data_IF_694013941322
#
_entry.id   IF_694013941322
#
_cell.length_a   1.000
_cell.length_b   1.000
_cell.length_c   1.000
_cell.angle_alpha   90.00
_cell.angle_beta   90.00
_cell.angle_gamma   90.00
#
_symmetry.space_group_name_H-M   'P 1'
#
loop_
_entity.id
_entity.type
_entity.pdbx_description
1 polymer ?
#
# COMPACT_ATOMS: atom_id res chain seq x y z
N UNK A 1 -21.61 -62.49 -32.00
CA UNK A 1 -22.49 -62.22 -30.43
C UNK A 1 -21.26 -61.29 -30.89
N UNK A 2 -22.21 -59.62 -31.00
CA UNK A 2 -23.66 -59.59 -30.95
C UNK A 2 -23.34 -58.31 -29.69
N UNK A 3 -23.74 -57.08 -30.19
CA UNK A 3 -24.31 -56.35 -31.58
C UNK A 3 -24.84 -54.75 -31.34
N UNK A 4 -24.95 -54.21 -32.49
CA UNK A 4 -24.97 -52.90 -32.32
C UNK A 4 -25.81 -52.27 -31.86
N UNK A 5 -26.17 -51.06 -30.87
CA UNK A 5 -27.19 -50.61 -31.31
C UNK A 5 -26.85 -48.20 -31.32
N UNK A 6 -27.29 -47.52 -32.36
CA UNK A 6 -27.06 -46.10 -32.54
C UNK A 6 -28.18 -45.01 -31.78
N UNK A 7 -27.73 -43.92 -32.16
CA UNK A 7 -28.82 -42.92 -31.76
C UNK A 7 -30.10 -42.88 -31.78
N UNK A 8 -31.14 -41.67 -31.60
CA UNK A 8 -31.19 -40.42 -32.25
C UNK A 8 -31.35 -39.28 -31.35
N UNK A 9 -31.17 -38.57 -32.02
CA UNK A 9 -31.62 -36.85 -31.60
C UNK A 9 -32.78 -36.79 -31.60
N UNK A 10 -33.64 -36.01 -30.56
CA UNK A 10 -34.59 -35.15 -30.76
C UNK A 10 -34.11 -33.43 -30.57
N UNK A 11 -34.90 -32.93 -31.19
CA UNK A 11 -34.86 -31.70 -31.66
C UNK A 11 -36.55 -30.93 -30.52
N UNK A 12 -36.06 -30.28 -29.37
CA UNK A 12 -37.68 -29.41 -29.30
C UNK A 12 -37.45 -27.80 -28.78
N UNK A 13 -38.27 -27.16 -29.67
CA UNK A 13 -38.24 -25.67 -29.59
C UNK A 13 -39.04 -25.20 -28.19
N UNK A 14 -39.18 -24.17 -27.67
CA UNK A 14 -40.31 -23.12 -27.18
C UNK A 14 -39.81 -21.81 -27.29
N UNK A 15 -41.01 -21.28 -27.73
CA UNK A 15 -40.46 -19.43 -28.41
C UNK A 15 -41.76 -18.88 -27.39
N UNK A 16 -41.68 -17.70 -26.89
CA UNK A 16 -42.64 -16.65 -26.51
C UNK A 16 -42.19 -16.42 -24.96
N UNK A 17 -42.51 -15.54 -24.58
CA UNK A 17 -42.78 -14.83 -22.96
C UNK A 17 -42.11 -13.87 -22.67
N UNK A 18 -42.78 -12.69 -23.21
CA UNK A 18 -42.46 -11.15 -22.62
C UNK A 18 -42.31 -10.91 -21.37
N UNK A 19 -41.24 -9.80 -21.01
CA UNK A 19 -41.63 -8.40 -20.86
C UNK A 19 -40.20 -7.39 -21.18
N UNK A 20 -40.55 -6.36 -21.70
CA UNK A 20 -39.74 -5.45 -21.19
C UNK A 20 -40.00 -4.21 -20.16
N UNK A 21 -39.25 -3.57 -19.64
CA UNK A 21 -39.30 -2.92 -18.58
C UNK A 21 -38.21 -1.68 -18.31
N UNK A 22 -38.66 -0.81 -18.88
CA UNK A 22 -38.07 0.95 -19.31
C UNK A 22 -37.38 0.68 -17.60
N UNK A 23 -36.19 1.83 -17.75
CA UNK A 23 -35.68 2.64 -16.41
C UNK A 23 -34.72 3.67 -17.62
N UNK A 24 -35.07 4.04 -18.08
CA UNK A 24 -34.56 5.57 -18.21
C UNK A 24 -34.70 6.69 -17.08
N UNK A 25 -33.78 7.38 -16.31
CA UNK A 25 -33.80 8.40 -15.77
C UNK A 25 -32.25 8.94 -15.46
N UNK A 26 -31.75 10.27 -15.66
CA UNK A 26 -31.00 11.16 -15.66
C UNK A 26 -30.72 11.33 -14.10
N UNK A 27 -29.28 11.97 -13.49
CA UNK A 27 -29.75 12.10 -11.82
C UNK A 27 -30.13 13.95 -11.91
N UNK A 28 -30.45 14.55 -11.35
CA UNK A 28 -30.74 16.11 -11.27
C UNK A 28 -29.91 16.39 -9.64
N UNK A 29 -29.37 17.15 -9.79
CA UNK A 29 -28.11 17.72 -8.65
C UNK A 29 -28.69 18.51 -7.33
N UNK A 30 -27.96 19.03 -6.40
CA UNK A 30 -28.31 20.39 -5.66
C UNK A 30 -29.03 20.18 -4.57
N UNK A 31 -28.67 20.73 -3.57
CA UNK A 31 -29.60 20.77 -2.39
C UNK A 31 -28.65 21.10 -0.72
N UNK A 32 -28.22 22.84 -0.71
CA UNK A 32 -27.42 22.96 0.59
C UNK A 32 -28.71 23.06 1.62
N UNK A 33 -28.11 23.29 2.79
CA UNK A 33 -29.21 23.35 3.59
C UNK A 33 -27.65 24.01 4.68
N UNK A 34 -28.17 25.38 4.95
CA UNK A 34 -27.34 26.37 5.83
C UNK A 34 -27.79 26.01 7.65
N UNK A 35 -27.96 25.24 8.40
CA UNK A 35 -28.06 25.21 9.90
C UNK A 35 -27.70 25.76 10.80
N UNK A 36 -28.37 27.18 10.64
CA UNK A 36 -28.18 27.87 11.93
C UNK A 36 -27.80 27.56 13.34
N UNK A 37 -26.81 27.76 13.88
CA UNK A 37 -27.11 27.43 15.36
C UNK A 37 -26.89 28.93 15.90
N UNK A 38 -28.51 29.20 16.80
CA UNK A 38 -28.36 29.78 17.79
C UNK A 38 -27.83 29.76 19.00
N UNK A 39 -27.24 31.18 19.83
CA UNK A 39 -26.83 31.07 21.12
C UNK A 39 -27.91 31.02 22.16
N UNK A 40 -27.95 30.59 23.45
CA UNK A 40 -28.63 30.44 24.53
C UNK A 40 -28.04 30.21 25.67
N UNK A 41 -27.86 30.84 26.25
CA UNK A 41 -27.12 30.97 28.15
C UNK A 41 -28.30 32.07 28.26
N UNK A 42 -28.56 31.97 29.49
CA UNK A 42 -28.29 31.35 31.22
C UNK A 42 -29.44 30.79 31.34
N UNK A 43 -29.56 30.26 32.75
CA UNK A 43 -29.17 30.59 34.02
C UNK A 43 -28.76 29.74 35.60
N UNK A 44 -27.98 30.38 36.36
CA UNK A 44 -27.76 29.22 37.25
C UNK A 44 -29.44 29.06 38.35
N UNK A 45 -29.10 28.55 39.89
CA UNK A 45 -28.57 28.87 40.88
C UNK A 45 -28.50 28.03 41.50
N UNK A 46 -27.66 29.41 42.94
CA UNK A 46 -27.54 29.03 44.19
C UNK A 46 -27.23 27.57 44.96
N UNK A 47 -25.75 27.09 45.17
CA UNK A 47 -25.39 27.24 46.65
C UNK A 47 -25.94 26.40 47.22
N UNK A 48 -24.82 25.09 47.71
CA UNK A 48 -25.20 24.82 49.15
C UNK A 48 -23.80 24.70 49.26
N UNK A 49 -23.60 24.44 50.48
CA UNK A 49 -21.95 24.26 51.10
C UNK A 49 -21.87 22.77 52.35
N UNK A 50 -21.18 22.03 51.78
CA UNK A 50 -20.63 20.90 52.40
C UNK A 50 -19.09 20.66 52.55
N UNK A 51 -18.79 20.63 53.47
CA UNK A 51 -17.04 20.22 53.68
C UNK A 51 -16.59 18.97 53.29
N UNK A 52 -15.08 19.10 53.23
CA UNK A 52 -14.69 17.77 52.38
C UNK A 52 -13.92 16.57 53.61
N UNK A 53 -15.16 15.88 53.29
CA UNK A 53 -14.75 14.49 54.18
C UNK A 53 -13.62 13.10 53.17
N UNK A 54 -12.91 13.00 53.40
CA UNK A 54 -12.13 11.83 52.85
C UNK A 54 -11.46 11.82 52.09
N UNK A 55 -9.93 12.07 52.39
CA UNK A 55 -8.62 12.02 51.36
C UNK A 55 -8.31 10.55 50.71
N UNK A 56 -9.68 9.69 50.32
CA UNK A 56 -9.53 8.34 49.41
C UNK A 56 -8.00 8.26 48.67
N UNK A 57 -7.40 7.94 49.22
CA UNK A 57 -6.31 7.64 48.53
C UNK A 57 -6.32 6.12 47.77
N UNK A 58 -6.98 6.63 46.34
CA UNK A 58 -6.56 5.31 45.26
C UNK A 58 -5.16 5.40 45.14
N UNK A 59 -4.83 4.50 45.49
CA UNK A 59 -3.65 3.80 44.87
C UNK A 59 -4.11 2.77 43.69
N UNK A 60 -3.37 3.77 42.54
CA UNK A 60 -3.40 2.68 41.34
C UNK A 60 -3.31 1.86 41.60
N UNK A 61 -3.81 0.48 41.47
CA UNK A 61 -3.00 -0.86 41.28
C UNK A 61 -2.42 -0.71 40.05
N UNK A 62 -0.90 -1.29 40.23
CA UNK A 62 -0.08 -1.71 39.43
C UNK A 62 -0.41 -1.73 37.98
N UNK A 63 0.03 -1.35 36.70
CA UNK A 63 -0.75 -2.03 35.67
C UNK A 63 -0.08 -3.56 35.55
N UNK A 64 -1.08 -4.45 35.39
CA UNK A 64 -0.66 -5.71 34.81
C UNK A 64 1.04 -5.25 33.90
N UNK A 65 1.53 -6.51 34.71
CA UNK A 65 3.13 -6.38 33.58
C UNK A 65 2.68 -7.29 32.14
N UNK A 66 3.29 -6.14 31.01
CA UNK A 66 2.86 -6.77 30.45
C UNK A 66 3.12 -7.92 29.71
N UNK A 67 2.39 -8.06 28.71
CA UNK A 67 2.55 -9.64 28.48
C UNK A 67 3.73 -10.27 27.53
N UNK A 68 4.13 -11.32 27.49
CA UNK A 68 5.65 -11.63 26.82
C UNK A 68 5.76 -11.44 25.69
N UNK A 69 4.72 -10.76 24.82
CA UNK A 69 4.52 -10.89 23.50
C UNK A 69 4.85 -8.97 23.49
N UNK A 70 3.77 -8.47 24.08
CA UNK A 70 4.00 -6.92 24.12
C UNK A 70 5.35 -6.54 24.80
N UNK A 71 6.08 -7.57 25.84
CA UNK A 71 7.77 -6.87 26.54
C UNK A 71 8.78 -7.26 25.18
N UNK A 72 8.59 -8.28 24.29
CA UNK A 72 9.55 -8.88 23.35
C UNK A 72 9.80 -7.63 22.34
N UNK A 73 8.45 -7.15 22.01
CA UNK A 73 8.25 -6.44 21.41
C UNK A 73 8.53 -5.04 21.55
N UNK A 74 8.40 -4.40 22.33
CA UNK A 74 8.99 -2.96 23.32
C UNK A 74 10.67 -3.17 23.52
N UNK A 75 11.20 -3.98 23.92
CA UNK A 75 13.01 -4.14 23.84
C UNK A 75 13.14 -3.96 22.80
N UNK A 76 12.79 -4.59 21.53
CA UNK A 76 12.80 -4.21 20.12
C UNK A 76 12.70 -2.88 19.10
N UNK A 77 11.67 -2.12 20.28
CA UNK A 77 11.14 -1.29 19.51
C UNK A 77 11.93 -0.35 18.65
N UNK A 78 13.36 0.25 19.18
CA UNK A 78 14.41 0.72 18.97
C UNK A 78 14.97 0.36 17.26
N UNK A 79 15.64 -0.63 17.48
CA UNK A 79 16.06 -1.44 15.85
C UNK A 79 15.05 -1.60 15.08
N UNK A 80 13.76 -1.99 15.67
CA UNK A 80 12.43 -1.96 14.44
C UNK A 80 11.84 -1.05 14.12
N UNK A 81 12.37 0.49 14.58
CA UNK A 81 11.97 1.72 13.65
C UNK A 81 13.27 2.16 13.16
N UNK A 82 14.65 1.74 13.47
CA UNK A 82 15.52 1.88 12.57
C UNK A 82 15.39 0.86 10.84
N UNK A 83 14.92 -0.57 11.20
CA UNK A 83 14.92 -1.32 10.39
C UNK A 83 13.73 -0.45 9.20
N UNK A 84 12.90 -0.12 9.78
CA UNK A 84 11.30 0.32 9.18
C UNK A 84 11.65 2.00 8.53
N UNK A 85 12.40 2.53 8.98
CA UNK A 85 13.11 3.48 8.33
C UNK A 85 14.05 3.05 7.06
N UNK A 86 14.57 1.98 7.14
CA UNK A 86 15.21 1.84 6.16
C UNK A 86 14.25 1.16 4.82
N UNK A 87 13.68 0.26 5.35
CA UNK A 87 13.06 -0.84 4.26
C UNK A 87 11.83 -0.24 4.09
N UNK A 88 10.97 0.10 4.71
CA UNK A 88 9.36 0.39 4.40
C UNK A 88 9.24 2.02 4.39
N UNK A 89 9.87 3.11 4.54
CA UNK A 89 9.79 4.60 4.96
C UNK A 89 9.67 5.34 3.61
N UNK A 90 9.43 4.96 2.55
CA UNK A 90 9.10 5.48 1.09
C UNK A 90 8.74 6.83 0.99
N UNK A 91 7.28 7.07 2.12
CA UNK A 91 7.01 8.30 2.17
C UNK A 91 7.05 8.52 3.71
N UNK A 92 7.23 9.79 3.69
CA UNK A 92 8.32 9.92 5.16
C UNK A 92 7.49 11.42 5.81
N UNK A 93 6.41 12.08 5.13
CA UNK A 93 5.89 13.14 5.60
C UNK A 93 4.27 12.82 5.91
N UNK A 94 4.00 12.00 5.62
CA UNK A 94 2.54 11.70 6.31
C UNK A 94 2.70 9.79 6.82
N UNK A 95 1.81 8.99 7.80
CA UNK A 95 1.31 7.96 8.13
C UNK A 95 -0.17 7.50 8.23
N UNK A 96 -0.57 6.72 8.23
CA UNK A 96 -1.91 6.39 8.56
C UNK A 96 -1.84 5.98 10.07
N UNK A 97 -3.08 6.24 10.53
CA UNK A 97 -3.22 6.11 12.09
C UNK A 97 -4.92 5.70 12.53
N UNK A 98 -5.17 5.41 13.68
CA UNK A 98 -6.55 5.18 14.12
C UNK A 98 -6.98 6.15 15.24
N UNK A 99 -7.57 7.41 15.07
CA UNK A 99 -8.24 8.13 15.98
C UNK A 99 -9.35 7.95 16.53
N UNK A 100 -9.51 7.84 17.85
CA UNK A 100 -11.03 7.55 18.70
C UNK A 100 -11.74 8.73 18.43
N UNK A 101 -12.51 8.56 18.15
CA UNK A 101 -13.61 9.54 17.91
C UNK A 101 -14.36 9.98 19.55
N UNK A 102 -15.36 10.72 19.88
CA UNK A 102 -16.32 10.51 20.81
C UNK A 102 -17.08 9.72 20.99
N UNK A 103 -17.50 8.96 20.42
CA UNK A 103 -18.71 7.80 20.47
C UNK A 103 -17.78 6.51 20.59
N UNK A 104 -16.39 6.42 21.14
CA UNK A 104 -15.53 5.46 21.20
C UNK A 104 -15.26 4.58 19.75
N UNK A 105 -15.75 4.81 19.18
CA UNK A 105 -15.12 3.98 17.64
C UNK A 105 -14.10 5.00 17.20
N UNK A 106 -13.18 3.85 16.46
CA UNK A 106 -11.91 4.42 15.85
C UNK A 106 -11.87 4.68 14.46
N UNK A 107 -11.28 5.46 13.40
CA UNK A 107 -11.39 5.91 12.54
C UNK A 107 -10.35 6.08 12.24
N UNK A 108 -10.10 5.36 10.51
CA UNK A 108 -8.49 5.13 9.84
C UNK A 108 -8.49 6.59 9.14
N UNK A 109 -7.34 7.21 9.04
CA UNK A 109 -7.07 8.39 9.02
C UNK A 109 -5.87 9.04 8.42
N UNK A 110 -5.09 9.07 7.57
CA UNK A 110 -3.61 10.02 7.51
C UNK A 110 -3.78 10.82 8.38
N UNK A 111 -2.31 11.20 8.84
CA UNK A 111 -2.20 12.00 9.50
C UNK A 111 -1.07 12.84 8.68
N UNK A 112 -0.66 14.13 8.17
CA UNK A 112 0.53 15.19 8.37
C UNK A 112 1.86 15.26 8.58
N UNK A 113 1.88 14.28 8.97
CA UNK A 113 3.39 14.54 9.74
C UNK A 113 4.19 13.67 9.87
N UNK A 114 5.82 13.84 9.84
CA UNK A 114 6.74 13.06 9.57
C UNK A 114 6.97 11.59 10.09
N UNK A 115 7.27 10.57 9.58
CA UNK A 115 7.26 9.32 10.15
C UNK A 115 8.76 9.69 10.84
N UNK A 116 8.89 9.63 12.07
CA UNK A 116 9.93 9.91 12.68
C UNK A 116 10.31 8.43 13.68
N UNK A 117 11.43 8.40 13.94
CA UNK A 117 12.23 7.12 14.93
C UNK A 117 11.04 7.17 16.28
N UNK A 118 11.16 8.25 16.85
CA UNK A 118 10.29 7.83 18.15
C UNK A 118 8.68 7.91 17.78
N UNK A 119 8.42 7.86 17.30
CA UNK A 119 6.64 7.33 16.32
C UNK A 119 6.49 5.93 15.89
N UNK A 120 7.99 5.84 15.52
CA UNK A 120 8.17 4.22 14.85
C UNK A 120 8.46 3.13 16.39
N UNK A 121 9.29 3.82 17.34
CA UNK A 121 9.43 3.16 18.53
C UNK A 121 8.28 3.17 19.43
N UNK A 122 6.88 4.38 19.82
CA UNK A 122 5.90 4.16 20.12
C UNK A 122 5.00 3.38 20.00
N UNK A 123 5.08 3.11 18.14
CA UNK A 123 3.91 1.58 17.67
C UNK A 123 4.65 0.77 17.62
N UNK A 124 6.07 0.19 17.89
CA UNK A 124 6.41 -1.42 18.53
C UNK A 124 6.30 -1.25 19.86
N UNK A 125 7.15 -0.08 20.87
CA UNK A 125 5.75 -0.21 22.00
C UNK A 125 4.35 -0.67 22.59
N UNK A 126 3.54 -0.82 21.04
CA UNK A 126 2.40 -0.89 21.26
C UNK A 126 1.33 0.29 21.81
N UNK A 127 2.32 1.79 21.81
CA UNK A 127 1.39 2.56 22.52
C UNK A 127 0.56 3.26 21.81
N UNK A 128 0.79 2.94 20.06
CA UNK A 128 0.42 3.61 19.16
C UNK A 128 0.52 2.76 17.92
N UNK A 129 -0.87 3.00 16.81
CA UNK A 129 -0.86 1.62 16.03
C UNK A 129 -1.17 3.08 15.11
N UNK A 130 0.51 2.56 13.83
CA UNK A 130 0.41 3.29 12.64
C UNK A 130 0.54 2.39 11.39
N UNK A 131 0.40 3.12 10.15
CA UNK A 131 0.69 2.53 8.74
C UNK A 131 1.35 3.23 7.97
N UNK A 132 2.11 2.63 7.15
CA UNK A 132 3.10 3.70 6.25
C UNK A 132 2.43 3.36 4.69
N UNK A 133 2.57 4.56 4.29
CA UNK A 133 2.05 4.58 2.81
C UNK A 133 3.02 4.08 1.83
N UNK A 134 2.67 3.31 1.03
CA UNK A 134 3.38 2.57 -0.09
C UNK A 134 4.32 3.74 -1.43
N UNK A 135 3.98 4.42 -1.60
CA UNK A 135 3.85 5.15 -2.67
C UNK A 135 5.26 6.70 -2.57
N UNK A 136 6.13 6.87 -2.82
CA UNK A 136 6.49 8.49 -2.84
C UNK A 136 6.41 9.28 -3.31
N UNK A 137 6.51 10.20 -2.90
CA UNK A 137 6.36 11.82 -4.19
C UNK A 137 7.23 11.93 -5.28
N UNK A 138 7.72 10.62 -5.71
CA UNK A 138 8.79 10.84 -6.86
C UNK A 138 8.28 9.58 -7.09
N UNK A 139 7.17 8.37 -7.30
CA UNK A 139 6.33 7.54 -7.35
C UNK A 139 7.32 6.43 -7.19
N UNK A 140 8.00 6.40 -6.42
CA UNK A 140 8.71 4.79 -5.76
C UNK A 140 7.78 4.44 -4.81
N UNK A 141 8.30 2.74 -5.05
CA UNK A 141 7.85 1.97 -4.24
C UNK A 141 9.12 0.86 -3.14
N UNK A 142 8.89 0.94 -2.11
CA UNK A 142 9.85 0.14 -1.58
C UNK A 142 9.06 -1.11 -1.02
N UNK A 143 7.75 -1.41 -1.27
CA UNK A 143 7.44 -2.77 -0.98
C UNK A 143 6.10 -2.69 -1.08
N UNK A 144 5.04 -4.16 -1.52
CA UNK A 144 4.18 -4.11 -1.45
C UNK A 144 3.13 -5.15 -0.61
N UNK A 145 2.02 -4.97 -0.38
CA UNK A 145 0.98 -5.71 0.78
C UNK A 145 0.31 -6.10 0.26
N UNK A 146 -0.56 -7.01 0.92
CA UNK A 146 -1.90 -8.33 0.40
C UNK A 146 -2.48 -7.87 1.80
N UNK A 147 -3.63 -7.44 2.10
CA UNK A 147 -4.44 -7.75 2.76
C UNK A 147 -5.96 -8.56 2.74
N UNK A 148 -6.09 -9.42 3.54
CA UNK A 148 -6.96 -10.85 3.83
C UNK A 148 -7.40 -10.82 4.55
N UNK A 149 -8.50 -10.16 4.66
CA UNK A 149 -9.70 -9.65 5.37
C UNK A 149 -10.15 -10.74 6.11
N UNK A 150 -10.57 -10.72 7.57
CA UNK A 150 -11.83 -11.67 8.49
C UNK A 150 -12.18 -10.52 9.10
N UNK A 151 -13.21 -9.88 8.53
CA UNK A 151 -14.02 -8.82 9.42
C UNK A 151 -14.77 -9.85 10.50
N UNK A 152 -14.90 -9.32 12.10
CA UNK A 152 -15.63 -10.11 13.05
C UNK A 152 -17.34 -10.05 12.71
N UNK A 153 -17.67 -9.23 11.85
CA UNK A 153 -19.06 -9.38 11.40
C UNK A 153 -19.53 -10.45 10.30
N UNK A 154 -18.54 -10.79 10.17
CA UNK A 154 -18.62 -11.67 8.67
C UNK A 154 -18.46 -13.03 8.84
N UNK A 155 -20.27 -13.55 9.16
CA UNK A 155 -20.66 -15.29 9.41
C UNK A 155 -19.81 -15.90 8.28
N UNK A 156 -19.03 -15.42 6.94
CA UNK A 156 -18.21 -16.18 6.09
C UNK A 156 -17.29 -16.41 6.72
N UNK A 157 -15.98 -15.61 6.70
CA UNK A 157 -14.95 -15.70 7.44
C UNK A 157 -14.54 -16.99 7.72
N UNK A 158 -13.61 -17.74 6.86
CA UNK A 158 -13.02 -18.95 7.09
C UNK A 158 -11.26 -18.74 7.33
N UNK A 159 -10.94 -18.52 8.35
CA UNK A 159 -9.51 -18.22 8.80
C UNK A 159 -8.41 -19.67 7.95
N UNK A 160 -8.90 -20.65 8.17
CA UNK A 160 -8.54 -22.08 7.05
C UNK A 160 -8.21 -20.78 5.81
N UNK A 161 -9.19 -20.76 4.85
CA UNK A 161 -8.95 -20.15 3.79
C UNK A 161 -8.31 -18.87 3.58
N UNK A 162 -8.09 -17.96 4.30
CA UNK A 162 -7.69 -16.72 4.10
C UNK A 162 -6.12 -17.31 4.82
N UNK A 163 -5.65 -18.28 5.17
CA UNK A 163 -4.50 -18.58 5.86
C UNK A 163 -4.00 -19.35 4.08
N UNK A 164 -4.52 -20.39 4.02
CA UNK A 164 -4.31 -21.04 2.27
C UNK A 164 -4.19 -19.72 1.05
N UNK A 165 -4.81 -18.79 1.65
CA UNK A 165 -4.88 -17.88 0.54
C UNK A 165 -3.40 -16.94 0.82
N UNK A 166 -3.49 -16.71 1.94
CA UNK A 166 -1.85 -16.43 2.45
C UNK A 166 -0.60 -16.85 1.94
N UNK A 167 -0.72 -18.37 2.19
CA UNK A 167 0.44 -18.92 1.88
C UNK A 167 0.52 -19.27 -0.06
N UNK A 168 -0.70 -18.86 -0.77
CA UNK A 168 -0.92 -19.11 -1.97
C UNK A 168 -0.35 -17.27 -2.98
N UNK A 169 -0.47 -16.56 -2.18
CA UNK A 169 -0.26 -15.42 -2.30
C UNK A 169 1.67 -15.14 -2.19
N UNK A 170 2.30 -15.95 -1.23
CA UNK A 170 3.57 -16.05 -0.93
C UNK A 170 4.62 -16.48 -1.92
N UNK A 171 3.33 -18.10 -2.20
CA UNK A 171 4.10 -18.80 -3.39
C UNK A 171 3.96 -18.29 -4.43
N UNK A 172 2.89 -17.07 -5.01
CA UNK A 172 2.86 -17.00 -5.55
C UNK A 172 4.47 -15.40 -6.13
N UNK A 173 4.51 -14.59 -4.89
CA UNK A 173 5.45 -14.19 -5.12
C UNK A 173 7.02 -14.18 -5.27
N UNK A 174 6.69 -15.89 -4.76
CA UNK A 174 8.25 -15.95 -4.86
C UNK A 174 8.67 -17.16 -6.18
N UNK A 175 7.70 -16.59 -7.15
CA UNK A 175 7.75 -16.85 -8.37
C UNK A 175 8.59 -15.74 -9.12
N UNK A 176 8.81 -14.68 -8.46
CA UNK A 176 9.19 -13.43 -8.60
C UNK A 176 10.82 -13.37 -7.96
N UNK A 177 11.25 -14.38 -7.31
CA UNK A 177 12.49 -14.47 -5.88
C UNK A 177 11.91 -13.55 -5.35
N UNK A 178 10.79 -12.90 -4.66
CA UNK A 178 10.47 -12.06 -3.51
C UNK A 178 10.13 -13.21 -2.54
N UNK A 179 10.83 -13.15 -1.63
CA UNK A 179 10.24 -13.88 -0.18
C UNK A 179 9.35 -12.88 0.63
N UNK A 180 7.95 -13.33 0.63
CA UNK A 180 7.02 -12.99 1.25
C UNK A 180 7.12 -13.54 2.69
N UNK A 181 6.61 -12.46 3.56
CA UNK A 181 6.64 -12.32 5.15
C UNK A 181 4.93 -12.75 4.89
N UNK A 182 4.35 -13.64 6.12
CA UNK A 182 2.78 -13.79 6.27
C UNK A 182 2.46 -13.24 7.30
N UNK A 183 2.21 -12.48 8.01
CA UNK A 183 2.03 -11.79 9.34
C UNK A 183 0.58 -12.15 9.27
N UNK A 184 -0.56 -12.64 11.37
CA UNK A 184 -1.75 -12.61 11.34
C UNK A 184 -2.03 -11.35 11.81
N UNK A 185 -3.15 -10.69 10.95
CA UNK A 185 -3.09 -9.12 11.37
C UNK A 185 -4.15 -9.25 12.18
N UNK A 186 -4.79 -9.67 13.04
CA UNK A 186 -5.97 -9.82 14.44
C UNK A 186 -6.23 -10.55 15.00
N UNK A 187 -5.22 -11.50 15.14
CA UNK A 187 -5.80 -12.61 15.76
C UNK A 187 -7.34 -13.52 15.56
N UNK A 188 -7.87 -13.31 14.62
CA UNK A 188 -8.96 -13.91 14.21
C UNK A 188 -9.27 -14.55 12.53
N UNK A 189 -7.63 -14.58 11.66
CA UNK A 189 -7.93 -14.98 10.39
C UNK A 189 -7.77 -13.84 9.44
N UNK A 190 -7.54 -12.87 10.06
CA UNK A 190 -7.03 -11.67 9.36
C UNK A 190 -4.81 -11.84 8.94
N UNK A 191 -5.15 -11.84 7.66
CA UNK A 191 -3.51 -11.88 7.26
C UNK A 191 -2.96 -10.87 6.37
N UNK A 192 -1.69 -10.01 7.10
CA UNK A 192 -0.82 -9.65 5.73
C UNK A 192 0.09 -10.19 5.52
N UNK A 193 0.31 -9.96 3.77
CA UNK A 193 1.35 -10.64 2.98
C UNK A 193 2.19 -9.79 2.80
N UNK A 194 3.57 -9.36 2.94
CA UNK A 194 4.95 -8.56 2.64
C UNK A 194 5.75 -8.97 1.86
N UNK A 195 5.95 -8.25 0.62
CA UNK A 195 7.47 -8.53 0.26
C UNK A 195 8.36 -7.01 0.08
N UNK A 196 9.74 -6.85 0.75
CA UNK A 196 10.42 -5.95 0.73
C UNK A 196 11.09 -5.85 -0.80
N UNK A 197 11.62 -4.45 -0.92
CA UNK A 197 12.59 -4.50 -2.00
C UNK A 197 13.89 -3.68 -1.66
N UNK A 198 15.02 -4.61 -2.10
CA UNK A 198 16.21 -4.20 -1.62
C UNK A 198 16.73 -2.58 -2.51
N UNK A 199 16.06 -2.62 -3.59
CA UNK A 199 15.66 -0.70 -3.58
C UNK A 199 14.34 -0.79 -4.15
N UNK A 200 14.15 0.96 -3.78
CA UNK A 200 12.77 0.74 -4.67
C UNK A 200 12.41 0.95 -5.94
N UNK A 201 11.04 0.62 -6.68
CA UNK A 201 10.93 0.18 -7.88
C UNK A 201 9.81 1.46 -8.53
N UNK A 202 9.55 1.51 -9.61
CA UNK A 202 8.65 2.51 -10.04
C UNK A 202 7.15 2.37 -9.26
N UNK A 203 5.94 2.79 -8.74
CA UNK A 203 4.97 2.45 -8.38
C UNK A 203 4.26 1.51 -9.34
N UNK A 204 4.16 2.18 -10.79
CA UNK A 204 3.29 1.38 -11.78
C UNK A 204 3.90 -0.27 -11.58
N UNK A 205 4.99 -0.71 -11.54
CA UNK A 205 5.88 -1.80 -11.51
C UNK A 205 5.49 -2.65 -10.33
N UNK A 206 5.21 -2.04 -8.98
CA UNK A 206 4.47 -2.71 -8.01
C UNK A 206 2.92 -3.01 -8.07
N UNK A 207 2.14 -2.11 -8.58
CA UNK A 207 0.97 -1.82 -8.92
C UNK A 207 0.79 -2.90 -10.07
N UNK A 208 1.27 -3.42 -10.84
CA UNK A 208 1.36 -4.13 -11.82
C UNK A 208 1.43 -5.52 -11.33
N UNK A 209 2.49 -5.93 -10.58
CA UNK A 209 2.61 -7.14 -9.44
C UNK A 209 1.44 -7.04 -9.00
N UNK A 210 1.25 -6.22 -7.98
CA UNK A 210 -0.08 -6.36 -7.36
C UNK A 210 -1.42 -7.00 -7.83
N UNK A 211 -1.54 -6.19 -8.88
CA UNK A 211 -2.63 -6.66 -10.34
C UNK A 211 -2.58 -8.61 -10.53
N UNK A 212 -1.19 -8.96 -10.84
CA UNK A 212 -0.63 -10.45 -11.35
C UNK A 212 -1.49 -11.02 -9.69
N UNK A 213 -1.17 -11.22 -8.75
CA UNK A 213 -1.29 -11.57 -7.73
C UNK A 213 -2.86 -11.65 -7.12
N UNK A 214 -3.69 -10.40 -7.29
CA UNK A 214 -5.07 -10.30 -7.50
C UNK A 214 -5.60 -11.12 -8.30
N UNK A 215 -5.13 -11.53 -9.74
CA UNK A 215 -5.80 -12.08 -10.92
C UNK A 215 -5.53 -13.26 -10.61
N UNK A 216 -4.45 -14.04 -10.20
CA UNK A 216 -3.90 -15.43 -9.46
C UNK A 216 -4.25 -15.77 -8.43
N UNK A 217 -4.82 -14.91 -7.16
CA UNK A 217 -6.06 -15.79 -6.49
C UNK A 217 -7.62 -15.61 -6.28
N UNK A 218 -7.76 -14.84 -7.24
CA UNK A 218 -8.68 -14.95 -8.12
C UNK A 218 -9.46 -16.17 -9.39
N UNK A 219 -8.17 -16.63 -9.96
CA UNK A 219 -8.05 -17.66 -10.77
C UNK A 219 -8.28 -19.16 -9.56
N UNK A 220 -7.38 -19.21 -8.49
CA UNK A 220 -7.54 -20.35 -7.88
C UNK A 220 -8.67 -20.27 -6.71
N UNK A 221 -9.87 -19.58 -7.09
CA UNK A 221 -10.94 -19.17 -6.55
C UNK A 221 -10.82 -18.95 -5.32
N UNK A 222 -10.29 -17.62 -4.24
CA UNK A 222 -9.74 -17.21 -3.30
C UNK A 222 -10.62 -15.70 -3.12
N UNK A 223 -11.42 -15.67 -2.35
CA UNK A 223 -11.61 -13.91 -1.60
C UNK A 223 -11.40 -13.22 -2.68
N UNK A 224 -12.30 -12.32 -2.77
CA UNK A 224 -11.25 -10.44 -2.92
C UNK A 224 -10.20 -10.33 -2.04
N UNK A 225 -8.73 -10.28 -2.36
CA UNK A 225 -7.77 -9.29 -1.07
C UNK A 225 -7.68 -7.83 -1.78
N UNK A 226 -7.43 -6.98 -0.44
CA UNK A 226 -6.59 -5.57 -0.82
C UNK A 226 -5.16 -5.72 -1.24
N UNK A 227 -4.76 -5.10 -1.87
CA UNK A 227 -3.51 -5.01 -2.49
C UNK A 227 -2.83 -3.54 -2.16
N UNK A 228 -1.43 -3.46 -1.84
CA UNK A 228 -1.03 -2.17 -1.98
C UNK A 228 -0.01 -2.23 -2.66
N UNK A 229 0.83 -1.08 -3.94
CA UNK A 229 0.14 0.18 -3.86
C UNK A 229 -1.31 -0.22 -4.81
N UNK A 230 -2.60 0.58 -4.58
CA UNK A 230 -3.77 0.64 -4.86
C UNK A 230 -3.46 1.45 -6.78
N UNK A 231 -2.64 1.98 -6.93
CA UNK A 231 -2.61 2.79 -7.85
C UNK A 231 -1.58 3.08 -8.48
N UNK A 232 -1.19 3.34 -9.52
CA UNK A 232 0.21 3.14 -10.73
C UNK A 232 1.36 4.60 -9.82
N UNK A 233 0.85 5.16 -9.41
CA UNK A 233 1.25 6.60 -8.31
C UNK A 233 0.28 7.65 -7.61
N UNK A 234 1.02 8.74 -7.23
CA UNK A 234 0.39 10.06 -6.33
C UNK A 234 0.60 11.05 -7.67
N UNK A 235 -0.30 11.40 -7.16
CA UNK A 235 -0.66 12.77 -8.12
C UNK A 235 -0.89 14.05 -7.10
N UNK A 236 -1.10 15.47 -7.44
CA UNK A 236 -1.74 16.66 -6.48
C UNK A 236 -2.56 16.66 -6.40
N UNK A 237 -3.51 15.69 -6.96
CA UNK A 237 -5.36 15.73 -6.56
C UNK A 237 -5.09 14.11 -5.49
N UNK A 238 -4.62 13.56 -5.48
CA UNK A 238 -4.11 12.02 -4.38
C UNK A 238 -2.81 11.84 -4.05
N UNK A 239 -2.28 12.74 -2.84
CA UNK A 239 -0.85 12.81 -2.71
C UNK A 239 -0.08 12.20 -1.83
N UNK A 240 -0.87 11.56 -1.24
CA UNK A 240 -0.35 10.37 -0.27
C UNK A 240 -0.61 8.84 -0.52
N UNK A 241 -1.72 7.91 -1.62
CA UNK A 241 -1.98 7.07 -2.53
C UNK A 241 -2.34 6.29 -0.86
N UNK A 242 -2.25 5.25 -0.49
CA UNK A 242 -2.82 4.23 0.35
C UNK A 242 -1.70 3.89 1.19
N UNK A 243 -2.14 3.67 2.45
CA UNK A 243 -1.33 2.65 3.28
C UNK A 243 -1.78 1.34 4.05
N UNK A 244 -0.90 0.65 4.57
CA UNK A 244 -1.10 -0.42 5.30
C UNK A 244 -0.10 -0.83 6.87
N UNK A 245 -1.08 -0.97 7.50
CA UNK A 245 -0.77 -0.96 9.42
C UNK A 245 0.34 -1.73 9.50
N UNK A 246 1.81 -1.49 9.94
CA UNK A 246 2.53 -2.02 10.52
C UNK A 246 2.06 -3.31 11.23
N UNK A 247 3.46 -4.35 11.08
CA UNK A 247 3.50 -5.12 11.99
C UNK A 247 3.64 -5.07 13.53
N UNK A 248 2.79 -5.20 14.69
CA UNK A 248 2.92 -5.03 16.20
C UNK A 248 1.70 -4.94 16.60
N UNK A 249 1.18 -4.33 17.81
CA UNK A 249 -0.08 -4.62 18.78
C UNK A 249 -1.57 -3.74 17.69
N UNK A 250 -2.38 -4.70 17.55
CA UNK A 250 -3.32 -5.05 16.91
C UNK A 250 -4.24 -3.39 17.54
N UNK A 251 -5.08 -2.24 16.85
CA UNK A 251 -5.42 -1.13 17.28
C UNK A 251 -7.00 -1.33 18.62
N UNK A 252 -7.18 -2.58 18.24
CA UNK A 252 -8.19 -2.55 19.22
C UNK A 252 -8.63 -4.26 20.02
N UNK A 253 -7.16 -4.60 20.12
CA UNK A 253 -7.58 -5.85 20.49
C UNK A 253 -6.03 -6.07 21.10
N UNK A 254 -6.09 -7.23 22.64
CA UNK A 254 -4.84 -7.77 22.52
C UNK A 254 -4.09 -8.27 21.96
N UNK A 255 -3.92 -8.46 20.61
CA UNK A 255 -3.16 -8.75 19.41
C UNK A 255 -1.88 -8.55 19.55
N UNK A 256 -0.98 -9.42 19.79
CA UNK A 256 0.44 -9.06 18.92
C UNK A 256 0.72 -9.55 17.68
N UNK A 257 1.30 -9.02 16.52
CA UNK A 257 0.86 -9.92 15.09
C UNK A 257 1.93 -10.82 15.48
N UNK A 258 2.01 -11.77 15.02
CA UNK A 258 2.65 -13.58 14.96
C UNK A 258 2.88 -13.50 13.31
N UNK A 259 4.42 -14.20 13.26
CA UNK A 259 4.85 -14.21 11.74
C UNK A 259 5.22 -15.58 11.13
N UNK A 260 4.57 -16.13 10.27
CA UNK A 260 4.90 -17.83 9.96
C UNK A 260 6.31 -17.99 9.66
N UNK A 261 6.65 -19.15 10.33
CA UNK A 261 7.77 -19.44 10.12
C UNK A 261 8.47 -20.33 8.87
N UNK A 262 9.13 -21.63 8.90
CA UNK A 262 9.59 -22.11 8.20
C UNK A 262 8.47 -23.43 7.72
N UNK A 263 8.10 -24.14 8.35
CA UNK A 263 7.34 -25.07 8.08
C UNK A 263 5.47 -24.25 7.94
N UNK A 264 4.61 -25.16 7.15
CA UNK A 264 3.36 -24.33 7.47
C UNK A 264 2.58 -24.82 8.60
N UNK A 265 1.48 -24.15 8.84
CA UNK A 265 1.13 -23.83 10.43
C UNK A 265 1.56 -23.51 11.95
N UNK A 266 3.65 -23.22 10.90
CA UNK A 266 4.38 -22.64 12.08
C UNK A 266 3.76 -21.24 12.52
N UNK A 267 3.81 -20.68 13.85
CA UNK A 267 3.74 -19.83 13.86
C UNK A 267 4.49 -18.98 15.19
N UNK A 268 5.21 -18.21 14.43
CA UNK A 268 6.58 -17.26 15.58
C UNK A 268 5.96 -16.53 16.04
N UNK A 269 5.97 -16.09 17.21
CA UNK A 269 5.53 -15.22 18.54
C UNK A 269 6.62 -14.51 19.20
N UNK A 270 6.36 -13.46 19.96
CA UNK A 270 7.46 -12.52 20.49
C UNK A 270 8.71 -12.19 19.89
N UNK A 271 9.45 -12.74 20.92
CA UNK A 271 11.35 -12.30 20.07
C UNK A 271 11.42 -13.35 19.21
N UNK A 272 10.59 -14.48 18.79
CA UNK A 272 10.81 -14.92 17.38
C UNK A 272 10.25 -14.17 16.21
N UNK A 273 9.37 -13.96 16.73
CA UNK A 273 8.91 -13.07 15.06
C UNK A 273 9.26 -11.89 14.87
N UNK A 274 10.26 -10.63 16.29
CA UNK A 274 10.39 -9.81 16.01
C UNK A 274 11.90 -10.04 15.21
N UNK A 275 12.59 -11.07 15.38
CA UNK A 275 13.99 -11.27 15.01
C UNK A 275 13.76 -11.84 13.30
N UNK A 276 12.76 -12.20 13.18
CA UNK A 276 12.46 -13.09 11.91
C UNK A 276 12.25 -11.68 10.93
N UNK A 277 11.22 -10.87 11.78
CA UNK A 277 11.15 -9.48 10.98
C UNK A 277 12.97 -8.32 10.78
N UNK A 278 13.11 -8.37 11.69
CA UNK A 278 14.80 -8.02 11.82
C UNK A 278 15.64 -8.05 10.88
N UNK A 279 16.04 -9.25 10.29
CA UNK A 279 16.45 -10.38 9.89
C UNK A 279 16.17 -10.17 7.78
N UNK A 280 14.90 -9.32 7.89
CA UNK A 280 14.58 -9.11 6.82
C UNK A 280 15.83 -7.74 5.66
N UNK A 281 16.10 -8.26 4.96
CA UNK A 281 17.09 -7.28 4.39
C UNK A 281 16.07 -6.52 3.10
N UNK A 282 15.69 -7.11 2.64
CA UNK A 282 14.85 -6.56 0.88
C UNK A 282 15.50 -7.63 -0.04
N UNK A 283 14.27 -8.32 -1.06
CA UNK A 283 15.15 -9.39 -2.64
C UNK A 283 15.06 -8.24 -3.37
N UNK A 284 15.87 -8.70 -4.37
CA UNK A 284 16.77 -8.27 -5.27
C UNK A 284 15.37 -8.14 -6.56
N UNK A 285 15.07 -7.13 -7.16
CA UNK A 285 13.68 -7.08 -7.74
C UNK A 285 13.99 -6.99 -9.71
N UNK A 286 15.15 -7.48 -9.82
CA UNK A 286 15.62 -7.82 -11.58
C UNK A 286 14.57 -8.89 -11.67
N UNK A 287 14.02 -10.21 -11.40
CA UNK A 287 13.47 -10.80 -11.81
C UNK A 287 11.86 -10.53 -12.43
N UNK A 288 11.49 -9.77 -10.66
CA UNK A 288 10.14 -8.57 -11.30
C UNK A 288 10.02 -7.72 -12.55
N UNK A 289 11.45 -6.76 -12.37
CA UNK A 289 11.65 -5.73 -14.08
C UNK A 289 11.72 -6.21 -15.05
N UNK A 290 12.49 -7.54 -14.95
CA UNK A 290 12.19 -7.95 -16.23
C UNK A 290 11.22 -8.55 -16.51
N UNK A 291 10.27 -9.36 -16.08
CA UNK A 291 8.85 -9.60 -16.03
C UNK A 291 8.09 -8.64 -16.59
N UNK A 292 7.90 -7.63 -16.00
CA UNK A 292 7.16 -6.42 -16.22
C UNK A 292 8.21 -5.99 -17.48
N UNK A 293 8.89 -5.84 -17.98
CA UNK A 293 9.35 -5.17 -19.30
C UNK A 293 9.03 -6.20 -20.44
N UNK A 294 8.55 -7.13 -20.05
CA UNK A 294 8.17 -8.37 -20.74
C UNK A 294 6.79 -8.52 -21.53
N UNK A 295 5.91 -8.04 -20.47
CA UNK A 295 4.45 -7.77 -20.43
C UNK A 295 3.73 -6.65 -20.62
N UNK A 296 4.89 -6.18 -20.32
CA UNK A 296 4.55 -4.06 -20.61
C UNK A 296 5.85 -3.96 -21.70
N UNK A 297 5.97 -3.64 -22.96
CA UNK A 297 6.47 -3.65 -24.06
C UNK A 297 6.50 -1.94 -23.65
N UNK A 298 7.93 -1.53 -23.81
CA UNK A 298 7.65 0.07 -23.95
C UNK A 298 6.82 0.30 -25.62
N UNK A 299 5.92 1.48 -25.49
CA UNK A 299 5.63 1.90 -26.89
C UNK A 299 7.00 1.31 -28.20
N UNK A 300 6.85 1.07 -29.48
CA UNK A 300 7.81 1.30 -30.06
C UNK A 300 8.55 2.43 -30.76
N UNK A 301 9.32 2.65 -30.27
CA UNK A 301 9.64 3.92 -30.73
C UNK A 301 9.19 4.36 -32.21
N UNK A 302 8.75 5.37 -32.65
CA UNK A 302 8.61 5.10 -34.47
C UNK A 302 9.33 5.07 -34.83
N UNK A 303 9.32 4.00 -35.95
CA UNK A 303 10.27 4.07 -36.84
C UNK A 303 10.40 5.29 -37.52
N UNK A 304 11.54 5.76 -37.85
CA UNK A 304 11.73 6.92 -38.84
C UNK A 304 11.24 6.56 -39.74
N UNK A 305 10.37 7.57 -40.45
CA UNK A 305 9.64 7.15 -41.33
C UNK A 305 9.98 7.75 -42.37
N UNK A 306 10.82 6.14 -43.56
CA UNK A 306 11.62 6.30 -44.60
C UNK A 306 11.30 7.78 -45.05
N UNK A 307 12.83 8.80 -44.61
CA UNK A 307 12.74 10.12 -45.10
C UNK A 307 12.35 10.18 -46.53
N UNK A 308 11.08 11.03 -46.61
CA UNK A 308 10.79 11.58 -48.00
C UNK A 308 12.08 12.11 -48.96
N UNK A 309 12.36 11.44 -49.42
CA UNK A 309 13.85 11.76 -50.04
C UNK A 309 14.36 13.15 -50.35
N UNK A 310 15.52 13.69 -49.81
CA UNK A 310 15.81 14.99 -49.30
C UNK A 310 16.01 15.68 -50.46
N UNK A 311 15.71 16.81 -50.33
CA UNK A 311 15.19 18.09 -51.26
C UNK A 311 17.05 18.13 -51.79
N UNK A 312 16.97 17.91 -53.09
CA UNK A 312 18.44 18.35 -53.44
C UNK A 312 18.82 19.88 -52.89
N UNK A 313 20.19 19.59 -52.00
CA UNK A 313 21.07 20.30 -52.15
C UNK A 313 21.51 20.82 -50.09
N UNK A 314 20.94 20.00 -49.50
CA UNK A 314 21.93 19.42 -47.76
C UNK A 314 23.01 18.83 -48.24
N UNK A 315 24.08 19.73 -47.54
CA UNK A 315 25.51 19.16 -47.39
C UNK A 315 25.37 17.80 -46.95
N UNK A 316 26.16 17.01 -47.30
CA UNK A 316 26.18 15.67 -46.41
C UNK A 316 27.51 15.68 -45.52
N UNK A 317 27.49 14.97 -44.41
CA UNK A 317 28.23 14.57 -43.74
C UNK A 317 28.73 15.87 -42.45
N UNK A 318 27.75 16.68 -42.04
CA UNK A 318 27.56 17.20 -40.48
C UNK A 318 27.51 16.19 -39.13
N UNK A 319 28.70 15.79 -38.48
CA UNK A 319 28.15 14.55 -37.24
C UNK A 319 27.63 15.66 -36.51
N UNK A 320 26.19 15.76 -36.12
CA UNK A 320 25.34 16.10 -35.16
C UNK A 320 25.85 15.86 -33.42
N UNK A 321 26.90 15.96 -33.63
CA UNK A 321 27.93 16.08 -31.46
C UNK A 321 27.85 17.68 -31.86
N UNK A 322 27.40 18.17 -30.63
CA UNK A 322 27.55 20.03 -30.55
C UNK A 322 28.48 20.07 -30.02
N UNK A 323 29.39 20.96 -30.49
CA UNK A 323 30.51 21.36 -29.98
C UNK A 323 30.29 22.46 -28.65
N UNK A 324 31.05 22.27 -27.92
CA UNK A 324 31.24 22.11 -27.16
C UNK A 324 30.55 24.22 -26.60
N UNK A 325 31.45 24.51 -27.90
CA UNK A 325 30.83 26.41 -27.77
C UNK A 325 29.39 26.39 -28.48
N UNK A 326 28.77 25.15 -29.09
CA UNK A 326 27.14 25.51 -29.67
C UNK A 326 26.56 25.01 -28.03
N UNK A 327 26.94 24.13 -27.49
CA UNK A 327 26.68 23.71 -25.77
C UNK A 327 26.45 25.27 -25.16
N UNK A 328 27.60 26.03 -25.02
CA UNK A 328 27.88 26.61 -24.32
C UNK A 328 26.59 28.26 -24.55
N UNK A 329 26.30 28.24 -25.89
CA UNK A 329 25.22 29.08 -26.53
C UNK A 329 24.06 29.19 -26.01
N UNK A 330 23.55 27.43 -26.26
CA UNK A 330 22.48 26.89 -25.56
C UNK A 330 22.13 27.02 -24.06
N UNK A 331 23.18 26.81 -23.52
CA UNK A 331 22.94 27.33 -22.00
C UNK A 331 22.81 28.54 -21.36
N UNK A 332 23.10 29.92 -22.51
CA UNK A 332 22.82 31.26 -22.43
C UNK A 332 21.55 31.57 -22.16
N UNK A 333 20.40 30.43 -22.82
CA UNK A 333 19.36 30.36 -23.10
C UNK A 333 18.39 30.20 -22.16
N UNK A 334 19.09 29.59 -21.19
CA UNK A 334 18.24 28.91 -20.02
C UNK A 334 18.50 29.57 -18.79
N UNK A 335 17.51 29.86 -18.28
CA UNK A 335 17.21 30.75 -17.29
C UNK A 335 18.25 30.84 -15.97
N UNK A 336 18.88 31.80 -15.97
CA UNK A 336 20.19 31.58 -14.58
C UNK A 336 19.53 32.53 -13.50
N UNK A 337 19.12 32.08 -12.43
CA UNK A 337 18.61 32.71 -11.12
C UNK A 337 17.86 31.99 -10.21
N UNK A 338 17.92 32.43 -8.69
CA UNK A 338 17.83 31.66 -7.79
C UNK A 338 16.37 30.60 -7.84
N UNK A 339 15.42 31.41 -8.75
CA UNK A 339 14.29 30.66 -8.88
C UNK A 339 14.63 29.08 -9.96
N UNK A 340 15.40 28.51 -10.01
CA UNK A 340 15.34 27.50 -11.11
C UNK A 340 16.45 26.36 -10.01
N UNK A 341 15.38 25.40 -9.93
CA UNK A 341 15.99 24.28 -9.14
C UNK A 341 16.43 23.53 -9.37
N UNK A 342 17.97 22.90 -8.50
CA UNK A 342 19.10 22.49 -8.76
C UNK A 342 18.90 20.73 -9.13
N UNK A 343 17.76 20.41 -9.24
CA UNK A 343 17.12 19.00 -9.73
C UNK A 343 16.73 19.04 -11.55
N UNK A 344 16.09 20.28 -11.74
CA UNK A 344 15.84 20.56 -13.49
C UNK A 344 17.42 20.80 -14.15
N UNK A 345 17.82 21.78 -13.42
CA UNK A 345 19.94 21.71 -13.58
C UNK A 345 20.40 20.07 -14.18
N UNK A 346 19.80 19.30 -13.15
CA UNK A 346 20.67 17.97 -12.90
C UNK A 346 19.74 17.54 -13.96
N UNK A 347 18.73 17.34 -14.27
CA UNK A 347 17.65 16.63 -15.48
C UNK A 347 17.81 17.26 -17.09
N UNK A 348 18.23 17.97 -17.02
CA UNK A 348 19.11 19.21 -18.18
C UNK A 348 20.30 18.71 -18.71
N UNK A 349 21.21 18.60 -17.66
CA UNK A 349 22.38 17.59 -17.62
C UNK A 349 22.24 16.11 -17.88
N UNK A 350 21.80 15.62 -17.35
CA UNK A 350 21.15 13.82 -17.96
C UNK A 350 20.97 13.82 -19.04
N UNK A 351 19.78 14.58 -19.89
CA UNK A 351 19.46 14.68 -21.17
C UNK A 351 20.02 15.01 -21.86
N UNK A 352 21.28 15.74 -21.27
CA UNK A 352 22.63 15.76 -22.68
C UNK A 352 23.49 14.96 -22.61
N UNK A 353 23.43 14.02 -21.81
CA UNK A 353 24.58 13.13 -21.23
C UNK A 353 24.21 12.20 -21.89
N UNK A 354 23.19 11.52 -21.56
CA UNK A 354 22.60 10.33 -22.28
C UNK A 354 22.31 9.74 -23.53
N UNK A 355 23.28 10.47 -24.70
CA UNK A 355 23.48 10.69 -26.12
C UNK A 355 25.00 9.76 -26.30
N UNK A 356 24.75 8.42 -26.16
CA UNK A 356 25.77 7.26 -26.60
C UNK A 356 24.93 6.12 -26.91
#
# INVERSE_FOLDING_TARGET
MGEYNTSPHTHQQYSSGSSARDSGKRPTAAGADEGRYEAASPEAPAGSTAAPTGNGKHTAEPEPAPSRHAAAWAEHAAPLADWTLRHLAVCRDCYGTYRKKANGKFRTTTAKEPVTRDLLIRHYSGQITIGLHTISTENQCSWIGADIDAHDDDAKADPKRNERCAIAAAKFLYGFKLIAIVCDSNGKGGFHVRVFFKKPVPAAVARWLCERLEAHLKAEGFPKIETFPKQNGVDPKTPYGNWLRLPGKHPKRDHWTRIMGSAPDEWLEGEAAVKKLLAIGGDDTKALLDAHRKACPAPSRPTPRAADAPADGTPEGIPFKPTAETVRAALKYLPNGDDVHYDDWLKVGISLNDWD
#
